data_IF_615034930248
#
_entry.id   IF_615034930248
#
_cell.length_a   1.000
_cell.length_b   1.000
_cell.length_c   1.000
_cell.angle_alpha   90.00
_cell.angle_beta   90.00
_cell.angle_gamma   90.00
#
_symmetry.space_group_name_H-M   'P 1'
#
loop_
_entity.id
_entity.type
_entity.pdbx_description
1 polymer ?
#
# COMPACT_ATOMS: atom_id res chain seq x y z
N UNK A 1 -47.72 34.06 41.71
CA UNK A 1 -47.08 34.73 41.02
C UNK A 1 -45.82 34.35 41.08
N UNK A 2 -45.15 33.75 39.65
CA UNK A 2 -44.23 32.78 39.82
C UNK A 2 -42.76 33.49 40.01
N UNK A 3 -42.04 32.97 40.97
CA UNK A 3 -40.27 32.79 40.74
C UNK A 3 -39.52 31.70 40.42
N UNK A 4 -39.10 31.15 39.36
CA UNK A 4 -38.35 30.06 38.75
C UNK A 4 -36.72 30.65 39.69
N UNK A 5 -36.07 30.10 40.22
CA UNK A 5 -35.17 29.24 39.30
C UNK A 5 -34.12 28.98 40.61
N UNK A 6 -33.10 27.99 40.40
CA UNK A 6 -32.14 27.64 39.83
C UNK A 6 -31.17 26.43 40.22
N UNK A 7 -31.45 25.60 39.53
CA UNK A 7 -30.32 24.54 39.32
C UNK A 7 -29.08 24.71 39.03
N UNK A 8 -28.46 24.11 40.27
CA UNK A 8 -27.06 24.29 40.15
C UNK A 8 -26.14 22.70 40.18
N UNK A 9 -26.27 22.17 38.31
CA UNK A 9 -25.58 20.93 38.13
C UNK A 9 -24.37 21.21 38.48
N UNK A 10 -23.31 20.73 39.38
CA UNK A 10 -21.95 20.94 39.42
C UNK A 10 -21.52 19.97 38.29
N UNK A 11 -21.09 20.05 37.33
CA UNK A 11 -20.63 19.43 36.22
C UNK A 11 -18.91 19.19 36.94
N UNK A 12 -18.33 18.32 37.39
CA UNK A 12 -17.00 17.79 37.68
C UNK A 12 -16.65 17.62 36.39
N UNK A 13 -15.83 18.13 35.71
CA UNK A 13 -15.00 18.04 34.79
C UNK A 13 -13.98 16.84 35.04
N UNK A 14 -14.00 15.58 35.21
CA UNK A 14 -13.20 14.23 35.27
C UNK A 14 -12.11 14.21 33.74
N UNK A 15 -11.40 14.75 34.01
CA UNK A 15 -10.21 14.87 33.16
C UNK A 15 -9.21 13.82 33.25
N UNK A 16 -9.99 12.86 32.55
CA UNK A 16 -9.30 11.16 32.04
C UNK A 16 -8.02 11.32 31.80
N UNK A 17 -7.02 11.33 32.19
CA UNK A 17 -5.75 11.13 31.04
C UNK A 17 -5.57 10.01 30.61
N UNK A 18 -5.57 9.97 29.33
CA UNK A 18 -5.02 8.85 28.72
C UNK A 18 -3.41 9.15 28.69
N UNK A 19 -2.81 8.09 29.70
CA UNK A 19 -1.31 7.41 29.24
C UNK A 19 -0.92 7.06 28.18
N UNK A 20 -0.90 7.75 26.95
CA UNK A 20 -0.53 6.50 25.65
C UNK A 20 0.85 6.27 25.95
N UNK A 21 1.13 5.16 26.12
CA UNK A 21 2.07 4.45 26.37
C UNK A 21 2.17 3.60 24.64
N UNK A 22 3.55 3.77 24.02
CA UNK A 22 3.73 3.94 22.85
C UNK A 22 4.76 2.60 22.40
N UNK A 23 3.79 1.65 22.47
CA UNK A 23 4.30 0.58 22.12
C UNK A 23 4.68 0.78 20.69
N UNK A 24 6.10 0.46 20.35
CA UNK A 24 6.34 0.52 18.96
C UNK A 24 5.82 -0.96 18.74
N UNK A 25 5.36 -1.14 17.24
CA UNK A 25 4.75 -2.42 16.99
C UNK A 25 5.61 -2.76 16.00
N UNK A 26 5.36 -4.54 16.33
CA UNK A 26 6.36 -4.83 14.99
C UNK A 26 5.84 -4.55 13.69
N UNK A 27 6.73 -4.98 12.65
CA UNK A 27 5.82 -5.00 10.83
C UNK A 27 5.13 -5.58 10.54
N UNK A 28 4.59 -6.52 11.20
CA UNK A 28 3.45 -7.79 11.49
C UNK A 28 2.22 -7.03 10.64
N UNK A 29 1.87 -5.25 11.36
CA UNK A 29 0.21 -5.01 10.88
C UNK A 29 -0.49 -4.64 10.03
N UNK A 30 0.74 -3.77 9.00
CA UNK A 30 0.30 -3.61 7.94
C UNK A 30 -0.72 -4.90 6.80
N UNK A 31 -0.44 -5.95 7.21
CA UNK A 31 -1.16 -7.14 6.03
C UNK A 31 -2.46 -6.89 6.55
N UNK A 32 -2.89 -6.49 8.13
CA UNK A 32 -4.46 -7.25 8.66
C UNK A 32 -5.35 -6.17 8.63
N UNK A 33 -5.14 -5.00 8.88
CA UNK A 33 -5.96 -3.78 8.85
C UNK A 33 -7.38 -3.66 7.40
N UNK A 34 -6.91 -4.53 6.60
CA UNK A 34 -7.76 -4.31 5.43
C UNK A 34 -9.29 -5.50 4.93
N UNK A 35 -9.30 -6.52 5.71
CA UNK A 35 -9.97 -7.64 5.48
C UNK A 35 -10.95 -8.09 6.85
N UNK A 36 -11.71 -6.58 7.35
CA UNK A 36 -12.70 -7.34 8.49
C UNK A 36 -14.28 -6.71 7.50
N UNK A 37 -14.47 -7.24 6.46
CA UNK A 37 -16.00 -7.27 5.94
C UNK A 37 -15.97 -8.45 4.93
N UNK A 38 -16.58 -9.67 5.50
CA UNK A 38 -17.23 -10.88 5.00
C UNK A 38 -16.44 -11.58 4.59
N UNK A 39 -15.64 -12.35 4.65
CA UNK A 39 -14.95 -13.74 4.21
C UNK A 39 -15.81 -14.77 3.55
N UNK A 40 -16.75 -14.78 2.58
CA UNK A 40 -17.54 -15.96 1.89
C UNK A 40 -16.59 -16.29 1.14
N UNK A 41 -16.11 -17.23 1.45
CA UNK A 41 -14.60 -18.03 0.71
C UNK A 41 -15.44 -18.42 -0.84
N UNK A 42 -15.83 -17.42 -1.41
CA UNK A 42 -15.58 -17.41 -3.29
C UNK A 42 -14.21 -17.31 -4.22
N UNK A 43 -14.25 -18.76 -4.25
CA UNK A 43 -13.05 -18.78 -4.95
C UNK A 43 -13.04 -17.98 -5.70
N UNK A 44 -12.51 -16.61 -5.48
CA UNK A 44 -12.47 -15.69 -6.37
C UNK A 44 -11.22 -15.85 -7.50
N UNK A 45 -11.85 -16.13 -8.78
CA UNK A 45 -10.68 -16.32 -9.68
C UNK A 45 -9.56 -15.40 -10.10
N UNK A 46 -8.29 -15.77 -10.06
CA UNK A 46 -7.15 -14.22 -9.94
C UNK A 46 -7.51 -13.60 -10.82
N UNK A 47 -7.82 -12.14 -10.83
CA UNK A 47 -8.21 -11.34 -11.70
C UNK A 47 -7.41 -11.09 -13.09
N UNK A 48 -7.46 -11.97 -14.14
CA UNK A 48 -6.55 -11.69 -15.02
C UNK A 48 -6.34 -10.07 -15.37
N UNK A 49 -5.18 -9.75 -15.63
CA UNK A 49 -4.50 -8.58 -15.92
C UNK A 49 -4.80 -8.30 -17.51
N UNK A 50 -4.12 -7.40 -17.61
CA UNK A 50 -3.37 -7.48 -18.75
C UNK A 50 -2.19 -7.82 -18.88
N UNK A 51 -1.71 -8.42 -20.21
CA UNK A 51 -0.48 -8.79 -20.52
C UNK A 51 0.58 -7.62 -20.10
N UNK A 52 0.40 -6.37 -20.43
CA UNK A 52 1.15 -5.36 -19.86
C UNK A 52 1.46 -5.57 -18.09
N UNK A 53 0.87 -5.58 -17.21
CA UNK A 53 0.80 -6.09 -15.86
C UNK A 53 1.94 -7.24 -15.95
N UNK A 54 1.42 -8.41 -16.66
CA UNK A 54 2.09 -9.69 -16.23
C UNK A 54 3.48 -9.28 -16.86
N UNK A 55 3.54 -8.68 -18.14
CA UNK A 55 4.95 -8.90 -18.25
C UNK A 55 5.82 -8.31 -17.58
N UNK A 56 5.11 -6.79 -16.26
CA UNK A 56 5.65 -6.58 -15.54
C UNK A 56 6.42 -7.30 -14.45
N UNK A 57 5.90 -7.97 -13.90
CA UNK A 57 5.78 -8.84 -12.93
C UNK A 57 6.62 -9.81 -13.02
N UNK A 58 6.53 -10.83 -14.48
CA UNK A 58 7.61 -11.75 -15.12
C UNK A 58 9.16 -10.63 -14.62
N UNK A 59 8.83 -9.69 -15.27
CA UNK A 59 10.40 -8.93 -15.32
C UNK A 59 11.10 -8.41 -13.82
N UNK A 60 9.97 -8.25 -13.06
CA UNK A 60 10.20 -8.10 -11.35
C UNK A 60 10.78 -9.51 -10.94
N UNK A 61 10.32 -10.35 -11.27
CA UNK A 61 11.08 -11.92 -10.78
C UNK A 61 12.04 -12.59 -11.22
N UNK A 62 12.03 -12.16 -12.41
CA UNK A 62 13.54 -12.48 -13.34
C UNK A 62 14.69 -11.18 -12.76
N UNK A 63 14.33 -10.21 -12.06
CA UNK A 63 15.51 -8.82 -11.50
C UNK A 63 16.24 -9.40 -10.12
N UNK A 64 17.51 -9.55 -10.22
CA UNK A 64 17.76 -9.36 -8.67
C UNK A 64 17.95 -9.03 -7.56
N UNK A 65 16.76 -8.54 -6.81
CA UNK A 65 17.25 -7.82 -6.00
C UNK A 65 17.92 -7.97 -4.30
N UNK A 66 18.71 -7.17 -4.23
CA UNK A 66 19.83 -7.60 -2.80
C UNK A 66 18.66 -7.05 -1.61
N UNK A 67 17.93 -7.72 -0.70
CA UNK A 67 17.06 -7.34 -0.22
C UNK A 67 17.60 -6.48 1.26
N UNK A 68 19.24 -7.23 1.74
CA UNK A 68 20.28 -6.32 2.67
C UNK A 68 20.41 -5.02 2.17
N UNK A 69 20.81 -4.49 0.88
CA UNK A 69 21.15 -3.00 0.18
C UNK A 69 20.13 -2.26 0.23
N UNK A 70 19.89 -1.38 1.30
CA UNK A 70 18.68 -0.47 1.63
C UNK A 70 18.24 0.01 -0.04
N UNK A 71 18.97 0.28 -0.45
CA UNK A 71 18.69 1.36 -1.60
C UNK A 71 17.81 0.54 -2.70
N UNK A 72 18.04 -1.23 -2.81
CA UNK A 72 17.68 -2.09 -3.77
C UNK A 72 16.33 -2.48 -2.96
N UNK A 73 16.11 -2.18 -1.56
CA UNK A 73 14.95 -2.53 -0.66
C UNK A 73 13.84 -1.78 -1.50
N UNK A 74 14.39 -0.28 -1.24
CA UNK A 74 13.47 0.76 -1.56
C UNK A 74 13.49 0.84 -3.21
N UNK A 75 13.50 0.55 -3.94
CA UNK A 75 13.95 0.59 -5.57
C UNK A 75 12.33 -0.54 -5.52
N UNK A 76 12.87 -2.22 -5.25
CA UNK A 76 11.57 -3.39 -5.32
C UNK A 76 10.06 -2.91 -4.35
N UNK A 77 10.29 -2.08 -3.58
CA UNK A 77 8.90 -1.22 -2.63
C UNK A 77 8.36 -0.46 -3.28
N UNK A 78 9.22 0.72 -4.00
CA UNK A 78 8.56 1.72 -4.96
C UNK A 78 7.96 0.80 -6.33
N UNK A 79 8.44 -0.01 -7.13
CA UNK A 79 8.11 -0.60 -8.11
C UNK A 79 7.14 -1.36 -7.65
N UNK A 80 6.61 -2.56 -6.14
CA UNK A 80 5.56 -3.37 -6.70
C UNK A 80 4.79 -2.18 -6.45
N UNK A 81 4.44 -1.02 -5.45
CA UNK A 81 3.67 0.25 -5.26
C UNK A 81 2.77 0.39 -6.37
N UNK A 82 3.97 0.94 -7.42
CA UNK A 82 3.44 1.64 -8.66
C UNK A 82 2.74 -0.26 -9.46
N UNK A 83 2.99 -1.37 -9.22
CA UNK A 83 2.14 -2.50 -9.47
C UNK A 83 0.87 -2.54 -8.91
N UNK A 84 0.84 -2.32 -7.95
CA UNK A 84 -0.52 -2.31 -7.12
C UNK A 84 -1.59 -1.29 -7.80
N UNK A 85 -0.93 0.43 -7.97
CA UNK A 85 -1.45 0.97 -8.29
C UNK A 85 -2.29 0.83 -9.64
N UNK A 86 -1.46 -0.17 -10.69
CA UNK A 86 -1.79 -0.19 -11.58
C UNK A 86 -2.97 -1.26 -12.19
N UNK A 87 -2.57 -2.05 -11.07
CA UNK A 87 -4.21 -3.30 -11.12
C UNK A 87 -5.03 -3.04 -10.41
N UNK A 88 -5.46 -1.97 -9.82
CA UNK A 88 -6.26 -0.97 -9.16
C UNK A 88 -7.14 0.01 -10.42
N UNK A 89 -6.30 0.39 -11.17
CA UNK A 89 -6.52 1.25 -11.96
C UNK A 89 -7.01 0.32 -13.37
N UNK A 90 -6.62 -1.01 -13.88
CA UNK A 90 -6.75 -1.73 -14.44
C UNK A 90 -8.52 -2.13 -14.19
N UNK A 91 -8.70 -2.38 -12.29
CA UNK A 91 -10.22 -3.25 -12.19
C UNK A 91 -10.97 -2.04 -12.42
N UNK A 92 -10.66 -0.73 -12.00
CA UNK A 92 -11.19 0.75 -12.81
C UNK A 92 -11.49 1.22 -14.13
N UNK A 93 -10.83 0.36 -14.92
CA UNK A 93 -11.17 0.65 -16.17
C UNK A 93 -10.10 1.97 -16.33
N UNK A 94 -9.22 2.46 -15.79
CA UNK A 94 -8.63 4.00 -15.64
C UNK A 94 -7.25 3.59 -16.69
N UNK A 95 -7.56 3.24 -17.85
CA UNK A 95 -6.03 3.22 -18.41
C UNK A 95 -5.34 4.52 -18.43
N UNK A 96 -5.50 5.37 -18.61
CA UNK A 96 -4.11 6.24 -18.53
C UNK A 96 -3.17 6.53 -17.28
N UNK A 97 -3.87 6.22 -16.20
CA UNK A 97 -3.21 5.74 -14.88
C UNK A 97 -2.89 4.61 -14.73
N UNK A 98 -2.88 3.77 -14.77
CA UNK A 98 -2.64 2.12 -15.20
C UNK A 98 -1.77 2.20 -15.94
N UNK A 99 -1.58 3.16 -17.34
CA UNK A 99 -0.26 3.36 -18.18
C UNK A 99 0.25 3.93 -17.26
N UNK A 100 0.57 4.81 -16.51
CA UNK A 100 1.55 5.84 -15.93
C UNK A 100 2.65 5.26 -15.04
N UNK A 101 1.14 4.42 -14.34
CA UNK A 101 1.75 3.79 -12.71
C UNK A 101 2.98 2.44 -13.67
N UNK A 102 2.34 2.04 -15.01
CA UNK A 102 3.38 1.04 -15.45
C UNK A 102 4.67 1.22 -15.84
N UNK A 103 4.74 2.46 -16.71
CA UNK A 103 5.67 3.88 -17.24
C UNK A 103 6.52 4.08 -15.93
N UNK A 104 6.15 4.10 -14.99
CA UNK A 104 6.96 4.36 -13.47
C UNK A 104 8.18 3.03 -13.03
N UNK A 105 6.88 1.91 -12.55
CA UNK A 105 7.29 0.82 -12.33
C UNK A 105 8.67 0.29 -13.50
N UNK A 106 8.16 0.34 -14.32
CA UNK A 106 9.20 0.29 -15.66
C UNK A 106 10.48 0.97 -15.82
N UNK A 107 10.35 2.16 -15.58
CA UNK A 107 11.91 3.30 -15.87
C UNK A 107 12.70 2.82 -14.67
N UNK A 108 11.46 2.52 -12.94
CA UNK A 108 12.76 2.10 -11.95
C UNK A 108 13.59 0.72 -12.23
N UNK A 109 12.68 0.10 -13.12
CA UNK A 109 12.91 -1.19 -13.02
C UNK A 109 14.40 -1.40 -13.69
N UNK A 110 14.24 -0.55 -14.99
CA UNK A 110 15.23 -0.13 -15.70
C UNK A 110 16.47 0.68 -15.27
N UNK A 111 16.75 0.97 -14.34
CA UNK A 111 17.31 1.86 -13.91
C UNK A 111 18.14 1.02 -13.12
N UNK A 112 17.33 0.06 -12.45
CA UNK A 112 18.10 -0.45 -11.47
C UNK A 112 19.13 -1.93 -12.08
N UNK A 113 18.20 -2.00 -13.33
CA UNK A 113 18.85 -3.26 -14.27
C UNK A 113 20.58 -2.82 -14.77
N UNK A 114 20.25 -1.41 -15.39
CA UNK A 114 21.11 -0.63 -15.68
C UNK A 114 22.38 -0.52 -14.33
N UNK A 115 21.95 -0.33 -13.25
CA UNK A 115 22.90 -0.10 -12.15
C UNK A 115 23.33 -1.26 -11.48
N UNK A 116 23.36 -2.64 -11.97
CA UNK A 116 23.75 -3.76 -11.50
C UNK A 116 24.18 -4.47 -12.73
N UNK A 117 24.38 -4.48 -13.91
CA UNK A 117 24.68 -5.13 -15.13
C UNK A 117 23.81 -6.01 -15.49
N UNK A 118 22.39 -5.93 -14.51
CA UNK A 118 21.50 -6.91 -15.01
C UNK A 118 20.51 -6.70 -16.27
N UNK A 119 20.72 -5.69 -16.67
CA UNK A 119 20.31 -5.01 -18.26
C UNK A 119 20.74 -5.39 -19.50
N UNK A 120 20.40 -5.98 -20.39
CA UNK A 120 20.81 -6.47 -21.60
C UNK A 120 21.06 -4.97 -22.37
N UNK A 121 22.12 -4.93 -22.96
CA UNK A 121 22.25 -3.31 -24.00
C UNK A 121 21.28 -3.51 -25.29
N UNK A 122 20.29 -3.52 -25.48
CA UNK A 122 19.44 -3.31 -26.06
C UNK A 122 20.16 -2.63 -27.69
#
# INVERSE_FOLDING_TARGET
MHNVTKWAFGSLLVCSGVWATSQSTPLTQWVQDQDSAQFTTEVAASPQYSNAIESLEVAIEDTRFNTQNRVHSLRLKRIIYYLSEAREFEQRNWQFNRDDSLERANAILRHHRMKTGQGHAL
#
